data_IF_876834643863
#
_entry.id   IF_876834643863
#
_cell.length_a   1.000
_cell.length_b   1.000
_cell.length_c   1.000
_cell.angle_alpha   90.00
_cell.angle_beta   90.00
_cell.angle_gamma   90.00
#
_symmetry.space_group_name_H-M   'P 1'
#
loop_
_entity.id
_entity.type
_entity.pdbx_description
1 polymer ?
#
# COMPACT_ATOMS: atom_id res chain seq x y z
N UNK A 1 -26.06 -10.14 -22.10
CA UNK A 1 -24.97 -10.40 -20.94
C UNK A 1 -25.01 -9.84 -19.71
N UNK A 2 -25.05 -11.34 -18.83
CA UNK A 2 -25.30 -11.67 -17.44
C UNK A 2 -24.09 -9.76 -16.41
N UNK A 3 -24.65 -9.26 -16.34
CA UNK A 3 -23.97 -8.41 -15.28
C UNK A 3 -23.38 -8.72 -14.07
N UNK A 4 -22.22 -8.53 -14.28
CA UNK A 4 -21.28 -9.31 -13.10
C UNK A 4 -21.55 -8.82 -11.64
N UNK A 5 -21.78 -9.81 -10.85
CA UNK A 5 -22.17 -9.23 -9.49
C UNK A 5 -21.57 -8.17 -8.75
N UNK A 6 -22.30 -7.42 -8.56
CA UNK A 6 -21.87 -5.94 -7.65
C UNK A 6 -21.19 -6.59 -6.51
N UNK A 7 -20.20 -6.21 -5.72
CA UNK A 7 -19.53 -6.55 -4.53
C UNK A 7 -20.94 -5.67 -3.24
N UNK A 8 -20.96 -6.73 -1.99
CA UNK A 8 -21.51 -6.47 -1.30
C UNK A 8 -21.00 -5.40 0.01
N UNK A 9 -20.21 -6.17 0.07
CA UNK A 9 -19.18 -5.35 1.14
C UNK A 9 -17.91 -5.39 1.32
N UNK A 10 -17.28 -4.29 1.72
CA UNK A 10 -15.55 -3.81 1.71
C UNK A 10 -15.30 -3.95 3.30
N UNK A 11 -14.13 -4.47 3.19
CA UNK A 11 -13.16 -4.16 4.45
C UNK A 11 -11.95 -3.89 3.95
N UNK A 12 -11.97 -2.47 4.84
CA UNK A 12 -10.63 -1.68 5.26
C UNK A 12 -9.46 -2.51 6.49
N UNK A 13 -8.33 -2.92 5.67
CA UNK A 13 -7.25 -3.27 6.67
C UNK A 13 -6.55 -1.95 6.40
N UNK A 14 -5.96 -1.19 7.39
CA UNK A 14 -4.67 -0.08 7.58
C UNK A 14 -3.70 -0.77 8.29
N UNK A 15 -2.57 -1.18 8.00
CA UNK A 15 -0.78 -1.32 8.89
C UNK A 15 -0.24 -0.38 9.25
N UNK A 16 -0.09 -0.48 10.61
CA UNK A 16 0.79 0.30 11.61
C UNK A 16 1.95 0.15 10.80
N UNK A 17 2.66 0.51 10.02
CA UNK A 17 3.99 0.80 9.41
C UNK A 17 4.98 1.67 10.15
N UNK A 18 4.56 2.51 10.90
CA UNK A 18 5.18 3.47 11.45
C UNK A 18 5.08 4.61 10.92
N UNK A 19 5.42 5.56 10.06
CA UNK A 19 5.76 6.39 8.91
C UNK A 19 5.60 5.90 7.51
N UNK A 20 4.51 6.03 7.36
CA UNK A 20 4.49 5.42 5.67
C UNK A 20 2.86 4.77 5.51
N UNK A 21 2.88 4.04 4.65
CA UNK A 21 1.04 3.83 3.78
C UNK A 21 1.12 2.41 3.70
N UNK A 22 0.31 1.81 4.20
CA UNK A 22 0.09 0.32 3.85
C UNK A 22 -1.38 -0.03 4.21
N UNK A 23 -1.99 -0.15 2.73
CA UNK A 23 -3.96 -0.56 2.91
C UNK A 23 -3.79 -1.69 2.20
N UNK A 24 -4.74 -2.50 2.71
CA UNK A 24 -5.59 -3.53 2.05
C UNK A 24 -7.06 -3.47 1.87
N UNK A 25 -7.38 -3.38 0.81
CA UNK A 25 -9.33 -3.60 0.96
C UNK A 25 -9.78 -4.60 -0.01
N UNK A 26 -10.92 -5.49 0.86
CA UNK A 26 -11.02 -6.66 0.14
C UNK A 26 -12.60 -6.32 -0.32
N UNK A 27 -12.95 -6.75 -1.20
CA UNK A 27 -14.32 -6.44 -1.87
C UNK A 27 -14.94 -7.62 -1.65
N UNK A 28 -16.00 -8.01 -0.68
CA UNK A 28 -16.88 -9.36 -1.11
C UNK A 28 -18.17 -9.17 -2.18
N UNK A 29 -18.13 -10.26 -2.27
CA UNK A 29 -19.21 -10.82 -3.45
C UNK A 29 -20.20 -11.60 -2.51
N UNK A 30 -21.31 -12.14 -3.26
CA UNK A 30 -22.46 -12.56 -2.76
C UNK A 30 -22.40 -14.10 -3.39
N UNK A 31 -22.91 -14.97 -2.64
CA UNK A 31 -23.16 -16.27 -3.17
C UNK A 31 -21.35 -17.15 -3.29
N UNK A 32 -20.70 -17.07 -2.41
CA UNK A 32 -19.06 -17.55 -2.36
C UNK A 32 -18.38 -17.06 -3.36
N UNK A 33 -18.52 -16.31 -4.16
CA UNK A 33 -17.76 -16.03 -5.46
C UNK A 33 -16.14 -15.17 -4.30
N UNK A 34 -14.83 -15.36 -5.07
CA UNK A 34 -13.78 -15.19 -4.04
C UNK A 34 -13.45 -13.85 -4.29
N UNK A 35 -13.51 -13.36 -3.34
CA UNK A 35 -13.32 -11.77 -2.97
C UNK A 35 -12.16 -11.56 -3.52
N UNK A 36 -11.90 -9.84 -3.77
CA UNK A 36 -10.97 -9.23 -4.66
C UNK A 36 -10.17 -8.07 -3.68
N UNK A 37 -8.83 -8.07 -3.99
CA UNK A 37 -7.95 -7.80 -2.51
C UNK A 37 -7.03 -6.84 -3.42
N UNK A 38 -7.18 -5.52 -3.08
CA UNK A 38 -6.63 -4.19 -3.64
C UNK A 38 -5.53 -4.15 -2.40
N UNK A 39 -4.01 -3.64 -2.69
CA UNK A 39 -3.09 -3.62 -2.46
C UNK A 39 -2.97 -2.22 -2.21
N UNK A 40 -2.80 -0.90 -1.42
CA UNK A 40 -2.00 0.53 -2.11
C UNK A 40 -1.43 0.43 -1.01
N UNK A 41 -0.28 1.12 -1.31
CA UNK A 41 1.12 1.26 -0.73
C UNK A 41 1.78 0.10 -0.03
N UNK A 42 3.05 -0.07 0.60
CA UNK A 42 3.19 -0.96 1.27
C UNK A 42 4.92 -0.26 1.70
N UNK A 43 5.00 0.40 2.76
CA UNK A 43 6.03 1.42 2.74
C UNK A 43 6.51 1.99 4.43
N UNK A 44 7.82 2.09 4.45
CA UNK A 44 7.87 2.74 5.83
C UNK A 44 9.56 3.39 5.55
N UNK A 45 9.63 4.27 6.39
CA UNK A 45 10.95 5.45 6.38
C UNK A 45 11.12 5.23 7.81
N UNK A 46 10.64 5.16 9.09
CA UNK A 46 10.24 5.34 10.18
C UNK A 46 9.64 3.92 10.54
N UNK A 47 10.11 3.35 11.50
CA UNK A 47 9.58 2.08 12.55
C UNK A 47 8.35 2.78 13.53
N UNK A 48 7.09 1.88 13.67
CA UNK A 48 6.61 1.93 14.98
C UNK A 48 7.66 2.27 16.19
N UNK A 49 7.33 2.89 17.46
CA UNK A 49 7.73 3.06 18.45
C UNK A 49 8.21 1.46 19.39
N UNK A 50 9.29 1.55 20.14
CA UNK A 50 10.24 0.44 20.56
C UNK A 50 9.10 -0.39 21.31
N UNK A 51 7.98 0.26 22.14
CA UNK A 51 7.01 -0.33 22.76
C UNK A 51 6.01 -1.16 22.41
N UNK A 52 5.89 -0.31 21.32
CA UNK A 52 4.44 -1.04 20.37
C UNK A 52 5.34 -2.37 19.45
N UNK A 53 6.87 -2.17 19.11
CA UNK A 53 7.21 -3.53 18.64
C UNK A 53 7.64 -4.77 19.30
N UNK A 54 7.66 -4.65 20.86
CA UNK A 54 7.63 -5.43 22.07
C UNK A 54 6.69 -5.75 22.55
N UNK A 55 5.69 -5.15 22.33
CA UNK A 55 4.91 -5.82 22.78
C UNK A 55 3.97 -6.64 21.39
N UNK A 56 4.45 -6.55 20.12
CA UNK A 56 3.60 -7.33 18.53
C UNK A 56 3.92 -9.21 19.39
N UNK A 57 4.95 -9.62 19.84
CA UNK A 57 4.65 -11.36 19.95
C UNK A 57 3.51 -11.52 20.58
N UNK A 58 2.66 -10.99 21.98
CA UNK A 58 1.50 -10.98 22.61
C UNK A 58 0.27 -10.65 21.64
N UNK A 59 0.52 -9.91 20.84
CA UNK A 59 -0.82 -9.28 19.84
C UNK A 59 -0.95 -9.98 18.37
N UNK A 60 0.35 -10.58 17.72
CA UNK A 60 0.01 -11.40 17.04
C UNK A 60 -1.68 -11.91 16.60
N UNK A 61 -1.77 -11.70 15.51
CA UNK A 61 -2.78 -13.02 14.94
C UNK A 61 -2.46 -14.56 15.03
N UNK A 62 -3.21 -15.09 15.41
CA UNK A 62 -3.26 -16.75 15.56
C UNK A 62 -1.96 -17.31 14.09
N UNK A 63 -2.48 -17.25 13.10
CA UNK A 63 -1.44 -17.75 11.71
C UNK A 63 -0.44 -16.99 12.06
N UNK A 64 0.06 -15.56 12.68
CA UNK A 64 1.42 -15.56 12.43
C UNK A 64 2.37 -15.67 13.81
N UNK A 65 1.32 -16.23 14.58
CA UNK A 65 2.82 -16.68 15.68
C UNK A 65 3.71 -17.83 15.77
N UNK A 66 3.54 -18.69 14.53
CA UNK A 66 4.30 -19.71 14.69
C UNK A 66 5.64 -19.04 13.81
N UNK A 67 4.99 -17.74 13.16
CA UNK A 67 6.23 -16.67 12.50
C UNK A 67 7.45 -16.45 13.43
N UNK A 68 6.87 -15.85 14.32
CA UNK A 68 7.62 -15.18 15.36
C UNK A 68 8.48 -15.93 16.14
N UNK A 69 8.13 -17.31 16.56
CA UNK A 69 9.14 -18.00 17.27
C UNK A 69 10.92 -18.38 16.73
N UNK A 70 11.11 -18.23 15.58
CA UNK A 70 11.89 -17.58 14.86
C UNK A 70 12.49 -16.22 14.82
N UNK A 71 11.78 -15.30 15.21
CA UNK A 71 12.42 -13.80 14.82
C UNK A 71 13.09 -13.53 16.26
N UNK A 72 14.30 -13.32 16.04
CA UNK A 72 14.54 -12.13 17.56
C UNK A 72 14.24 -11.55 18.39
N UNK A 73 14.06 -11.42 19.46
CA UNK A 73 13.17 -10.24 20.39
C UNK A 73 14.56 -8.94 20.57
N UNK A 74 14.10 -8.11 20.43
CA UNK A 74 12.54 -7.47 20.19
C UNK A 74 12.56 -7.53 18.38
N UNK A 75 10.82 -7.17 17.87
CA UNK A 75 10.74 -7.76 16.73
C UNK A 75 11.43 -6.16 16.34
N UNK A 76 12.37 -6.49 14.28
CA UNK A 76 13.02 -5.19 14.21
C UNK A 76 12.17 -4.65 13.19
N UNK A 77 12.28 -3.51 12.68
CA UNK A 77 11.53 -3.03 11.63
C UNK A 77 11.31 -3.65 10.35
N UNK A 78 12.40 -3.92 10.02
CA UNK A 78 12.70 -5.39 8.60
C UNK A 78 11.65 -6.71 9.30
N UNK A 79 11.46 -7.47 10.19
CA UNK A 79 10.81 -8.25 10.77
C UNK A 79 9.16 -7.81 10.65
N UNK A 80 9.18 -6.46 10.98
CA UNK A 80 7.54 -6.02 11.28
C UNK A 80 7.16 -6.10 9.81
N UNK A 81 7.78 -5.73 8.84
CA UNK A 81 6.90 -5.58 7.11
C UNK A 81 7.30 -7.00 6.73
N UNK A 82 7.77 -7.89 7.37
CA UNK A 82 7.99 -9.16 6.56
C UNK A 82 6.38 -9.71 7.56
N UNK A 83 6.19 -9.49 8.19
CA UNK A 83 5.04 -10.05 9.06
C UNK A 83 3.86 -9.09 8.60
N UNK A 84 3.67 -8.21 8.11
CA UNK A 84 2.61 -7.32 7.70
C UNK A 84 2.64 -8.07 6.17
N UNK A 85 3.32 -8.80 5.53
CA UNK A 85 3.49 -9.15 4.16
C UNK A 85 2.55 -10.78 4.44
N UNK A 86 2.94 -11.36 5.31
CA UNK A 86 2.69 -12.86 5.81
C UNK A 86 1.22 -12.63 6.52
N UNK A 87 0.63 -11.39 6.58
CA UNK A 87 -0.50 -10.59 7.18
C UNK A 87 -1.15 -11.05 5.95
N UNK A 88 -0.98 -10.01 4.76
CA UNK A 88 -1.66 -9.91 3.86
C UNK A 88 -1.70 -11.17 2.69
N UNK A 89 -0.85 -11.56 3.16
CA UNK A 89 -0.91 -12.97 2.17
C UNK A 89 -1.68 -14.07 2.60
N UNK A 90 -2.59 -14.25 4.28
CA UNK A 90 -3.08 -14.68 4.94
C UNK A 90 -4.35 -14.51 4.71
N UNK A 91 -5.11 -13.01 4.82
CA UNK A 91 -6.18 -12.38 4.68
C UNK A 91 -6.83 -12.32 3.20
N UNK A 92 -5.55 -12.12 2.18
CA UNK A 92 -6.26 -12.29 0.94
C UNK A 92 -5.79 -13.82 0.16
N UNK A 93 -6.22 -14.52 0.77
CA UNK A 93 -6.30 -16.09 0.47
C UNK A 93 -4.98 -16.32 -0.55
N UNK A 94 -4.01 -15.80 -0.04
CA UNK A 94 -3.14 -15.83 -1.39
C UNK A 94 -2.62 -15.31 -2.75
N UNK A 95 -4.26 -14.42 -2.30
CA UNK A 95 -3.88 -14.20 -4.10
C UNK A 95 -4.64 -12.17 -3.70
N UNK A 96 -3.67 -11.31 -4.85
CA UNK A 96 -4.07 -10.06 -4.92
C UNK A 96 -4.28 -9.94 -6.45
N UNK A 97 -5.60 -8.95 -6.46
CA UNK A 97 -6.12 -8.32 -8.01
C UNK A 97 -5.14 -7.56 -8.23
N UNK A 98 -5.02 -6.22 -7.38
CA UNK A 98 -4.23 -5.21 -7.71
C UNK A 98 -3.52 -4.79 -6.68
N UNK A 99 -2.50 -4.32 -7.20
CA UNK A 99 -1.47 -3.14 -6.34
C UNK A 99 -1.59 -1.86 -6.96
N UNK A 100 -1.22 -0.58 -6.03
CA UNK A 100 -1.27 0.13 -6.69
C UNK A 100 -0.09 1.08 -5.27
N UNK A 101 0.99 1.80 -6.04
CA UNK A 101 1.51 2.57 -5.91
C UNK A 101 1.11 3.79 -5.82
N UNK A 102 1.36 4.81 -4.50
CA UNK A 102 0.68 6.04 -5.28
C UNK A 102 1.97 7.39 -5.73
N UNK A 103 3.17 7.09 -5.28
CA UNK A 103 4.31 7.44 -5.71
C UNK A 103 5.52 6.92 -5.14
N UNK A 104 6.34 7.10 -5.27
CA UNK A 104 8.14 6.86 -5.58
C UNK A 104 8.55 6.76 -3.86
N UNK A 105 8.02 8.22 -2.68
CA UNK A 105 8.78 7.83 -2.12
C UNK A 105 8.83 6.61 -0.73
N UNK A 106 10.13 6.40 0.03
CA UNK A 106 10.37 5.05 0.52
C UNK A 106 8.99 4.64 1.49
N UNK A 107 8.59 5.38 2.30
CA UNK A 107 7.25 5.53 3.17
C UNK A 107 5.65 4.89 2.31
N UNK A 108 6.13 4.88 0.89
CA UNK A 108 5.11 4.19 -0.02
C UNK A 108 5.41 2.88 -0.49
N UNK A 109 6.73 2.94 -0.51
CA UNK A 109 6.76 1.77 -1.84
C UNK A 109 8.25 1.13 -1.28
N UNK A 110 8.83 1.09 -0.08
CA UNK A 110 9.67 0.35 0.68
C UNK A 110 9.61 -1.09 1.03
N UNK A 111 8.65 -1.39 1.37
CA UNK A 111 8.10 -2.95 1.63
C UNK A 111 8.14 -3.77 0.32
N UNK A 112 8.02 -3.24 -0.76
CA UNK A 112 8.39 -3.87 -2.08
C UNK A 112 9.67 -4.04 -2.43
N UNK A 113 10.48 -3.48 -1.52
CA UNK A 113 11.58 -4.12 -2.18
C UNK A 113 12.59 -5.77 -1.84
N UNK A 114 13.00 -6.44 -2.82
CA UNK A 114 13.23 -8.11 -2.76
C UNK A 114 14.59 -8.21 -2.41
N UNK A 115 14.66 -8.98 -1.92
CA UNK A 115 15.82 -9.79 -1.11
C UNK A 115 16.38 -10.93 -2.00
N UNK A 116 18.18 -10.74 -1.88
CA UNK A 116 18.98 -11.67 -2.59
C UNK A 116 18.12 -13.36 -2.11
N UNK A 117 17.61 -13.57 -0.93
CA UNK A 117 17.23 -14.64 -0.57
C UNK A 117 15.59 -14.86 -0.54
N UNK A 118 15.43 -14.25 -1.75
CA UNK A 118 13.81 -14.36 -2.34
C UNK A 118 12.42 -14.33 -1.24
N UNK A 119 12.89 -13.71 -0.07
CA UNK A 119 12.09 -13.85 0.92
C UNK A 119 11.44 -12.80 2.11
N UNK A 120 11.74 -11.53 1.24
CA UNK A 120 12.02 -10.03 1.46
C UNK A 120 10.10 -10.21 1.71
N UNK A 121 9.53 -9.47 2.30
CA UNK A 121 8.16 -8.56 2.31
C UNK A 121 7.65 -8.13 0.98
N UNK A 122 8.64 -7.67 -0.15
CA UNK A 122 8.21 -7.48 -1.28
C UNK A 122 8.53 -8.47 -2.24
N UNK A 123 9.27 -9.91 -2.13
CA UNK A 123 9.17 -11.06 -2.85
C UNK A 123 7.53 -11.82 -2.07
N UNK A 124 7.36 -11.52 -1.28
CA UNK A 124 6.11 -12.60 -0.50
C UNK A 124 5.15 -11.54 -1.39
N UNK A 125 5.04 -10.49 -1.32
CA UNK A 125 3.80 -10.03 -1.79
C UNK A 125 3.91 -9.90 -3.69
N UNK A 126 4.84 -10.29 -4.43
CA UNK A 126 4.88 -10.72 -5.24
C UNK A 126 4.61 -12.19 -5.78
N UNK A 127 4.66 -12.94 -4.59
CA UNK A 127 4.36 -14.44 -4.90
C UNK A 127 2.60 -14.39 -4.40
N UNK A 128 1.95 -13.83 -4.19
CA UNK A 128 0.56 -13.05 -4.04
C UNK A 128 0.04 -13.40 -5.64
N UNK A 129 0.94 -13.00 -6.93
CA UNK A 129 0.75 -12.88 -8.13
C UNK A 129 -0.24 -11.61 -8.59
N UNK A 130 0.02 -10.47 -8.01
CA UNK A 130 -1.05 -9.67 -8.49
C UNK A 130 -1.58 -9.80 -9.78
N UNK A 131 -2.77 -9.95 -10.45
CA UNK A 131 -3.43 -9.48 -11.47
C UNK A 131 -2.70 -8.02 -12.49
N UNK A 132 -2.99 -6.91 -11.67
CA UNK A 132 -2.86 -5.73 -12.23
C UNK A 132 -2.02 -4.77 -11.24
N UNK A 133 -0.48 -4.00 -10.95
CA UNK A 133 0.06 -3.44 -10.93
C UNK A 133 -0.44 -1.79 -11.27
N UNK A 134 -0.80 -0.96 -10.87
CA UNK A 134 -1.12 0.30 -11.51
C UNK A 134 -0.18 1.31 -10.76
N UNK A 135 0.82 2.39 -11.13
CA UNK A 135 1.68 3.11 -10.29
C UNK A 135 1.48 4.57 -11.18
N UNK A 136 2.32 5.41 -10.75
CA UNK A 136 1.85 7.08 -11.45
C UNK A 136 2.89 7.40 -12.76
N UNK A 137 2.49 7.63 -13.61
CA UNK A 137 3.38 8.08 -14.77
C UNK A 137 4.49 8.17 -15.06
N UNK A 138 4.98 8.97 -13.98
CA UNK A 138 6.38 9.27 -13.52
C UNK A 138 7.69 8.01 -13.39
N UNK A 139 6.62 7.00 -12.89
CA UNK A 139 7.80 5.83 -12.96
C UNK A 139 7.75 4.90 -14.59
N UNK A 140 7.16 5.46 -15.32
CA UNK A 140 7.31 4.87 -16.54
C UNK A 140 8.49 5.01 -17.29
N UNK A 141 9.07 3.70 -17.54
CA UNK A 141 10.41 3.48 -17.89
C UNK A 141 10.73 4.11 -19.69
N UNK A 142 10.50 4.78 -19.91
CA UNK A 142 10.48 5.69 -20.58
C UNK A 142 10.49 7.11 -20.69
N UNK A 143 9.92 7.58 -19.16
CA UNK A 143 9.74 9.18 -18.74
C UNK A 143 11.08 9.49 -18.83
N UNK A 144 11.37 10.59 -19.05
CA UNK A 144 12.47 12.02 -18.78
C UNK A 144 12.51 12.50 -17.53
N UNK A 145 13.48 12.15 -16.89
CA UNK A 145 14.01 13.20 -14.99
C UNK A 145 13.13 14.27 -15.06
N UNK A 146 12.99 15.19 -16.08
CA UNK A 146 12.36 16.44 -16.26
C UNK A 146 11.03 16.54 -16.92
N UNK A 147 10.48 15.63 -17.25
CA UNK A 147 9.62 15.52 -18.08
C UNK A 147 8.01 15.89 -17.60
N UNK A 148 7.66 16.94 -18.02
CA UNK A 148 6.57 17.13 -17.54
C UNK A 148 5.15 16.67 -17.88
N UNK A 149 5.19 15.50 -18.87
CA UNK A 149 3.63 15.07 -19.77
C UNK A 149 4.18 14.23 -19.70
N UNK A 150 3.20 12.81 -19.53
CA UNK A 150 2.79 11.25 -20.02
C UNK A 150 3.36 10.85 -21.10
N UNK A 151 4.59 9.88 -21.35
CA UNK A 151 4.47 9.35 -22.31
C UNK A 151 3.35 9.16 -23.41
N UNK A 152 3.07 9.60 -24.49
CA UNK A 152 2.20 9.28 -25.38
C UNK A 152 1.39 8.16 -25.42
N UNK A 153 1.79 6.68 -24.93
CA UNK A 153 1.56 5.89 -24.76
C UNK A 153 -0.01 5.47 -23.62
N UNK A 154 -0.31 6.47 -23.15
CA UNK A 154 -1.41 6.38 -21.64
C UNK A 154 -2.13 6.73 -21.79
N UNK A 155 -2.79 7.74 -22.80
CA UNK A 155 -3.81 8.32 -22.97
C UNK A 155 -5.18 8.30 -24.21
N UNK A 156 -5.99 7.81 -23.61
CA UNK A 156 -7.51 7.28 -24.43
C UNK A 156 -8.26 6.93 -23.37
N UNK A 157 -9.48 7.62 -23.02
CA UNK A 157 -10.48 7.05 -22.21
C UNK A 157 -11.38 7.81 -21.32
N UNK A 158 -12.20 8.59 -21.44
CA UNK A 158 -13.03 9.49 -20.59
C UNK A 158 -13.82 9.02 -18.93
N UNK A 159 -13.74 7.88 -18.80
CA UNK A 159 -14.83 6.82 -18.05
C UNK A 159 -14.51 6.97 -16.82
N UNK A 160 -13.60 7.33 -16.38
CA UNK A 160 -13.44 7.36 -14.69
C UNK A 160 -13.95 8.57 -13.69
N UNK A 161 -13.93 9.66 -14.28
CA UNK A 161 -14.72 11.03 -14.05
C UNK A 161 -16.18 11.03 -12.97
N UNK A 162 -17.17 10.03 -13.12
CA UNK A 162 -18.24 9.78 -12.41
C UNK A 162 -17.83 8.63 -11.19
N UNK A 163 -16.43 7.73 -11.30
CA UNK A 163 -16.01 7.24 -10.23
C UNK A 163 -15.17 8.10 -8.74
N UNK A 164 -14.03 8.98 -9.45
CA UNK A 164 -13.78 9.82 -8.31
C UNK A 164 -14.72 11.04 -7.31
N UNK A 165 -16.06 11.22 -8.47
CA UNK A 165 -17.22 12.01 -7.29
C UNK A 165 -17.52 11.25 -6.63
N UNK A 166 -16.94 9.59 -6.40
CA UNK A 166 -17.34 8.77 -5.33
C UNK A 166 -16.12 8.68 -4.37
N UNK A 167 -15.22 8.51 -4.92
CA UNK A 167 -14.06 8.94 -3.96
C UNK A 167 -13.83 10.10 -3.11
N UNK A 168 -13.85 11.47 -3.87
CA UNK A 168 -14.03 12.25 -2.95
C UNK A 168 -14.79 12.28 -1.87
N UNK A 169 -16.40 11.82 -1.94
CA UNK A 169 -17.09 11.83 -1.22
C UNK A 169 -16.24 10.92 0.41
N UNK A 170 -15.52 9.84 -0.37
CA UNK A 170 -14.96 9.17 0.98
C UNK A 170 -13.81 9.65 0.98
N UNK A 171 -12.92 10.18 0.81
CA UNK A 171 -11.61 10.74 1.33
C UNK A 171 -12.38 11.92 2.51
N UNK A 172 -13.56 12.78 1.83
CA UNK A 172 -14.17 13.85 2.44
C UNK A 172 -14.73 13.27 3.97
N UNK A 173 -15.11 12.05 3.82
CA UNK A 173 -15.65 11.72 5.20
C UNK A 173 -14.88 10.87 5.90
N UNK A 174 -13.47 10.45 5.31
CA UNK A 174 -12.06 10.07 6.33
C UNK A 174 -11.50 11.36 6.85
N UNK A 175 -11.45 12.28 6.23
CA UNK A 175 -11.48 14.25 6.57
C UNK A 175 -11.23 14.26 7.28
N UNK A 176 -13.02 14.29 7.32
CA UNK A 176 -13.84 14.45 8.57
C UNK A 176 -14.47 13.87 9.74
N UNK A 177 -13.87 12.52 9.42
CA UNK A 177 -13.66 11.46 10.66
C UNK A 177 -12.13 11.43 11.45
N UNK A 178 -11.41 11.76 10.91
CA UNK A 178 -10.03 12.11 11.49
C UNK A 178 -9.78 13.64 11.90
N UNK A 179 -10.42 14.80 11.79
CA UNK A 179 -10.86 15.68 12.17
C UNK A 179 -11.55 15.53 13.62
N UNK A 180 -12.75 15.11 13.23
CA UNK A 180 -13.57 14.57 14.69
C UNK A 180 -12.27 13.99 15.53
N UNK A 181 -11.24 12.86 15.70
CA UNK A 181 -10.84 12.21 15.92
C UNK A 181 -9.44 13.32 17.06
N UNK A 182 -8.95 13.79 16.32
CA UNK A 182 -8.10 15.29 16.31
C UNK A 182 -8.84 15.94 17.44
N UNK A 183 -9.82 17.05 17.46
CA UNK A 183 -10.67 17.95 18.15
C UNK A 183 -10.96 16.88 19.73
N UNK A 184 -11.27 15.83 19.10
CA UNK A 184 -11.77 14.92 20.78
C UNK A 184 -10.44 14.59 21.51
N UNK A 185 -9.21 14.57 20.74
CA UNK A 185 -7.78 14.57 21.62
C UNK A 185 -7.59 15.65 21.81
N UNK A 186 -7.79 16.81 21.74
CA UNK A 186 -7.28 18.30 21.91
C UNK A 186 -8.83 18.85 22.98
N UNK A 187 -9.98 18.49 22.79
CA UNK A 187 -10.71 18.27 24.02
C UNK A 187 -10.24 17.41 25.38
N UNK A 188 -9.69 16.45 25.17
CA UNK A 188 -8.98 15.58 26.26
C UNK A 188 -7.70 16.10 26.90
N UNK A 189 -7.68 17.17 26.97
CA UNK A 189 -6.31 17.80 27.27
C UNK A 189 -4.89 17.54 27.31
N UNK A 190 -4.41 16.33 25.95
CA UNK A 190 -3.46 16.09 26.02
C UNK A 190 -2.27 17.04 24.71
N UNK A 191 -1.65 17.84 25.02
CA UNK A 191 -0.61 18.76 24.44
C UNK A 191 0.20 17.91 23.33
N UNK A 192 -0.03 18.52 22.49
CA UNK A 192 0.95 18.14 20.91
C UNK A 192 2.07 18.75 20.98
N UNK A 193 3.16 17.87 21.11
CA UNK A 193 4.54 18.39 21.16
C UNK A 193 5.05 18.38 19.39
N UNK A 194 5.66 19.83 18.65
CA UNK A 194 5.91 19.89 17.82
C UNK A 194 6.77 18.87 16.84
N UNK A 195 6.51 18.92 15.20
CA UNK A 195 7.23 17.83 14.99
C UNK A 195 8.98 17.96 14.69
N UNK A 196 9.90 17.19 15.38
CA UNK A 196 11.62 17.01 15.08
C UNK A 196 12.26 17.23 13.63
N UNK A 197 13.29 17.66 13.65
CA UNK A 197 14.27 18.18 12.22
C UNK A 197 14.11 17.06 11.31
N UNK A 198 13.79 15.94 11.54
CA UNK A 198 13.55 14.58 10.97
C UNK A 198 13.16 14.79 9.84
N UNK A 199 11.68 15.67 9.78
CA UNK A 199 10.63 15.88 9.07
C UNK A 199 11.12 16.86 8.21
N UNK A 200 12.05 17.25 8.13
CA UNK A 200 12.66 18.60 7.30
C UNK A 200 13.94 17.72 6.23
N UNK A 201 14.61 16.38 6.32
CA UNK A 201 15.27 15.52 5.77
C UNK A 201 15.03 14.74 4.52
N UNK A 202 13.12 15.08 5.05
CA UNK A 202 12.42 13.95 3.82
C UNK A 202 12.64 14.79 2.39
N UNK A 203 13.02 15.57 1.96
CA UNK A 203 13.12 16.16 0.44
C UNK A 203 13.93 16.01 -0.52
N UNK A 204 14.77 14.95 -0.50
CA UNK A 204 16.29 14.95 -0.43
C UNK A 204 16.56 13.41 -0.17
N UNK A 205 16.33 12.21 -0.70
CA UNK A 205 16.20 10.87 -1.32
C UNK A 205 15.91 10.74 -2.98
N UNK A 206 17.26 10.69 -3.08
CA UNK A 206 17.16 10.28 -4.41
C UNK A 206 16.99 8.64 -5.12
N UNK A 207 16.50 8.80 -6.67
CA UNK A 207 16.52 7.71 -6.73
C UNK A 207 17.23 6.31 -6.81
N UNK A 208 18.32 6.24 -6.62
CA UNK A 208 18.94 5.00 -6.40
C UNK A 208 18.93 3.91 -4.75
N UNK A 209 18.00 4.18 -3.98
CA UNK A 209 18.15 3.61 -2.77
C UNK A 209 16.53 2.85 -2.89
N UNK A 210 15.21 3.25 -3.63
CA UNK A 210 14.24 2.48 -4.14
C UNK A 210 14.27 1.63 -5.43
N UNK A 211 15.15 1.95 -5.88
CA UNK A 211 15.47 0.90 -7.21
C UNK A 211 14.62 -0.41 -6.88
N UNK A 212 15.11 -1.15 -6.52
CA UNK A 212 14.55 -3.00 -5.97
C UNK A 212 13.02 -2.93 -6.03
N UNK A 213 12.77 -1.56 -5.03
CA UNK A 213 11.36 -2.05 -5.04
C UNK A 213 10.25 -1.41 -6.42
N UNK A 214 11.16 -0.24 -6.92
CA UNK A 214 10.45 0.00 -8.36
C UNK A 214 10.21 -1.09 -8.86
N UNK A 215 11.97 -1.93 -9.44
CA UNK A 215 11.74 -3.02 -10.36
C UNK A 215 11.12 -3.76 -10.21
N UNK A 216 10.89 -4.43 -8.76
CA UNK A 216 9.81 -5.15 -8.32
C UNK A 216 8.51 -4.64 -8.47
N UNK A 217 8.26 -3.54 -8.25
CA UNK A 217 6.68 -3.18 -9.13
C UNK A 217 6.11 -3.45 -10.20
N UNK A 218 7.31 -2.91 -11.25
CA UNK A 218 7.69 -2.55 -12.45
C UNK A 218 7.04 -4.02 -13.38
N UNK A 219 7.51 -5.15 -12.37
CA UNK A 219 7.40 -6.68 -12.95
C UNK A 219 6.92 -7.67 -12.25
N UNK A 220 6.06 -7.23 -10.98
CA UNK A 220 5.60 -8.17 -10.06
C UNK A 220 4.20 -8.27 -10.69
N UNK A 221 3.24 -7.75 -11.40
CA UNK A 221 2.05 -8.00 -11.79
C UNK A 221 1.83 -8.50 -13.08
N UNK A 222 0.88 -9.49 -13.51
CA UNK A 222 0.61 -10.12 -14.66
C UNK A 222 0.16 -8.77 -15.84
N UNK A 223 -0.02 -7.56 -15.32
CA UNK A 223 0.36 -6.76 -16.29
C UNK A 223 0.46 -5.40 -15.45
N UNK A 224 1.30 -4.51 -16.11
CA UNK A 224 1.77 -2.82 -15.32
C UNK A 224 1.15 -2.26 -16.35
N UNK A 225 0.44 -0.75 -15.06
CA UNK A 225 0.15 0.67 -15.87
C UNK A 225 0.47 1.71 -15.21
N UNK A 226 1.17 2.79 -16.65
CA UNK A 226 1.32 3.85 -15.67
C UNK A 226 0.07 4.91 -15.83
N UNK A 227 -0.41 5.40 -14.86
CA UNK A 227 -1.38 6.65 -14.85
C UNK A 227 -1.43 7.58 -14.63
N UNK A 228 -1.85 8.49 -15.25
CA UNK A 228 -1.38 9.72 -14.95
C UNK A 228 -3.64 10.87 -14.37
N UNK A 229 -3.96 12.25 -14.30
CA UNK A 229 -5.14 12.51 -14.75
C UNK A 229 -5.48 12.50 -15.96
N UNK A 230 -6.53 11.56 -16.08
CA UNK A 230 -6.79 11.84 -18.15
C UNK A 230 -6.85 10.36 -18.59
N UNK A 231 -5.65 9.33 -17.65
CA UNK A 231 -5.97 8.29 -18.55
C UNK A 231 -6.51 7.33 -18.45
N UNK A 232 -6.82 6.34 -19.32
CA UNK A 232 -7.86 5.86 -19.71
C UNK A 232 -8.06 4.48 -17.71
N UNK A 233 -9.23 3.76 -17.83
CA UNK A 233 -9.42 2.93 -16.71
C UNK A 233 -8.38 2.08 -16.82
N UNK A 234 -7.32 1.38 -15.89
CA UNK A 234 -7.17 0.35 -16.02
C UNK A 234 -7.95 -0.68 -15.42
N UNK A 235 -8.21 -2.21 -16.70
CA UNK A 235 -8.86 -2.87 -15.88
C UNK A 235 -7.88 -4.47 -15.58
N UNK A 236 -8.22 -4.84 -14.61
CA UNK A 236 -7.77 -6.33 -14.15
C UNK A 236 -8.95 -7.30 -14.61
N UNK A 237 -8.19 -7.92 -15.43
CA UNK A 237 -8.92 -9.37 -16.06
C UNK A 237 -9.07 -10.23 -15.32
#
# INVERSE_FOLDING_TARGET
MKKSPAPNSLTLRTYQVGFGDCFLLTFHYPGGQRNRNVLIDFGSTRAPSDAFLKSLPSRLPPHLQGKIRNLKSPVTPAQLMRLIAFDIAHVSDGQLDVVVATHRHKDHISGFATTTRGNGPGDIIRGLNPHLVVMPWTEHPKAKTDAKEAPEAITRNQSFAAALSGMNLFAAAIENEAARMIQARLDAGKTSRAPSLDTLRFTGENNVANRSAIENLMTMGRRTVYVNFGSPQARAA
#
